data_IF_365773307310
#
_entry.id   IF_365773307310
#
_cell.length_a   1.000
_cell.length_b   1.000
_cell.length_c   1.000
_cell.angle_alpha   90.00
_cell.angle_beta   90.00
_cell.angle_gamma   90.00
#
_symmetry.space_group_name_H-M   'P 1'
#
loop_
_entity.id
_entity.type
_entity.pdbx_description
1 polymer ?
#
# COMPACT_ATOMS: atom_id res chain seq x y z
N UNK A 1 17.14 26.23 -3.04
CA UNK A 1 16.01 26.42 -3.63
C UNK A 1 15.76 27.82 -4.69
N UNK A 2 16.24 29.05 -4.16
CA UNK A 2 16.44 30.18 -5.03
C UNK A 2 16.93 29.88 -6.12
N UNK A 3 18.71 29.06 -6.06
CA UNK A 3 19.27 28.41 -7.58
C UNK A 3 18.53 27.39 -8.24
N UNK A 4 17.61 26.73 -7.38
CA UNK A 4 17.03 25.72 -8.61
C UNK A 4 15.74 26.38 -8.98
N UNK A 5 15.08 27.19 -8.61
CA UNK A 5 13.84 27.98 -9.40
C UNK A 5 14.03 29.06 -9.85
N UNK A 6 14.82 30.05 -9.77
CA UNK A 6 15.28 31.28 -10.25
C UNK A 6 13.97 32.37 -9.73
N UNK A 7 13.41 32.52 -10.82
CA UNK A 7 12.57 33.60 -11.48
C UNK A 7 11.20 32.84 -10.52
N UNK A 8 11.16 31.87 -10.19
CA UNK A 8 9.90 30.62 -9.68
C UNK A 8 10.09 31.10 -8.00
N UNK A 9 10.93 31.23 -7.46
CA UNK A 9 11.05 31.23 -6.19
C UNK A 9 10.21 31.49 -4.99
N UNK A 10 10.08 33.02 -5.65
CA UNK A 10 8.86 33.98 -5.17
C UNK A 10 7.88 33.10 -4.97
N UNK A 11 7.07 32.72 -5.74
CA UNK A 11 6.14 31.67 -5.96
C UNK A 11 5.98 30.69 -4.94
N UNK A 12 7.16 29.54 -5.56
CA UNK A 12 7.40 28.82 -4.59
C UNK A 12 7.29 29.09 -3.13
N UNK A 13 8.17 29.97 -2.59
CA UNK A 13 8.12 30.54 -1.00
C UNK A 13 6.59 31.27 -0.33
N UNK A 14 5.93 31.90 -1.00
CA UNK A 14 4.66 31.98 -0.93
C UNK A 14 3.59 30.83 -0.86
N UNK A 15 3.60 29.75 -1.51
CA UNK A 15 3.08 28.68 -1.46
C UNK A 15 3.60 28.21 -0.55
N UNK A 16 4.61 27.60 0.08
CA UNK A 16 4.89 27.13 1.82
C UNK A 16 4.34 27.75 3.15
N UNK A 17 4.18 29.19 2.90
CA UNK A 17 3.15 29.47 4.03
C UNK A 17 1.24 28.87 3.73
N UNK A 18 1.20 28.37 2.54
CA UNK A 18 -0.38 28.10 2.38
C UNK A 18 -0.76 26.67 3.52
N UNK A 19 -2.09 26.74 3.39
CA UNK A 19 -2.72 25.55 4.24
C UNK A 19 -2.21 24.25 3.38
N UNK A 20 -2.00 23.04 3.43
CA UNK A 20 -1.68 22.34 2.70
C UNK A 20 -2.93 21.35 2.56
N UNK A 21 -3.30 21.08 1.40
CA UNK A 21 -4.11 20.57 0.59
C UNK A 21 -4.81 19.10 1.67
N UNK A 22 -5.80 18.35 1.68
CA UNK A 22 -6.44 17.75 2.41
C UNK A 22 -6.66 16.72 1.24
N UNK A 23 -6.49 15.72 0.90
CA UNK A 23 -7.24 14.71 -0.03
C UNK A 23 -7.18 12.76 0.54
N UNK A 24 -8.08 13.00 0.03
CA UNK A 24 -8.11 10.76 -0.28
C UNK A 24 -8.32 10.18 -1.33
N UNK A 25 -7.70 9.04 -1.51
CA UNK A 25 -8.19 8.27 -2.72
C UNK A 25 -9.20 6.89 -2.47
N UNK A 26 -10.28 6.66 -2.90
CA UNK A 26 -11.38 5.09 -2.76
C UNK A 26 -10.30 4.35 -3.22
N UNK A 27 -10.70 3.04 -2.67
CA UNK A 27 -10.52 1.84 -3.05
C UNK A 27 -11.94 1.32 -4.13
N UNK A 28 -11.27 1.32 -5.28
CA UNK A 28 -12.17 0.77 -6.12
C UNK A 28 -12.96 -0.53 -6.21
N UNK A 29 -12.65 -1.26 -5.16
CA UNK A 29 -12.92 -2.60 -4.77
C UNK A 29 -13.80 -2.42 -3.69
N UNK A 30 -14.60 -1.12 -3.03
CA UNK A 30 -15.18 -0.65 -1.80
C UNK A 30 -15.34 0.46 -2.03
N UNK A 31 -16.13 1.17 -3.28
CA UNK A 31 -16.38 2.09 -3.90
C UNK A 31 -17.01 3.54 -2.80
N UNK A 32 -18.03 2.45 -2.01
CA UNK A 32 -18.72 2.94 -0.58
C UNK A 32 -18.12 4.55 0.37
N UNK A 33 -18.67 5.57 0.17
CA UNK A 33 -17.89 6.70 1.25
C UNK A 33 -19.27 7.58 1.53
N UNK A 34 -19.33 8.51 2.63
CA UNK A 34 -19.81 9.54 2.78
C UNK A 34 -19.04 10.49 2.75
N UNK A 35 -18.44 11.08 1.72
CA UNK A 35 -17.60 12.31 1.46
C UNK A 35 -18.59 12.97 0.11
N UNK A 36 -18.71 13.97 0.19
CA UNK A 36 -19.19 14.80 -1.12
C UNK A 36 -17.86 15.38 -2.27
N UNK A 37 -17.68 14.64 -3.30
CA UNK A 37 -16.54 14.10 -4.25
C UNK A 37 -16.90 15.33 -5.64
N UNK A 38 -16.59 16.47 -5.03
CA UNK A 38 -16.93 17.56 -6.17
C UNK A 38 -15.38 18.01 -6.26
N UNK A 39 -14.57 17.54 -5.46
CA UNK A 39 -13.34 17.88 -6.44
C UNK A 39 -11.92 17.13 -6.44
N UNK A 40 -12.01 16.29 -7.99
CA UNK A 40 -11.55 15.56 -8.39
C UNK A 40 -9.76 15.80 -8.47
N UNK A 41 -8.60 15.04 -8.22
CA UNK A 41 -7.43 15.29 -8.58
C UNK A 41 -7.22 14.96 -9.88
N UNK A 42 -6.48 15.68 -10.61
CA UNK A 42 -6.45 15.13 -11.86
C UNK A 42 -5.34 14.63 -12.85
N UNK A 43 -4.44 13.85 -11.69
CA UNK A 43 -3.95 12.62 -11.87
C UNK A 43 -3.77 11.45 -11.72
N UNK A 44 -4.99 11.15 -11.43
CA UNK A 44 -5.49 10.04 -10.33
C UNK A 44 -7.03 9.87 -10.66
N UNK A 45 -7.62 8.51 -10.98
CA UNK A 45 -9.15 8.26 -10.96
C UNK A 45 -9.72 8.23 -9.78
N UNK A 46 -9.11 7.85 -8.96
CA UNK A 46 -9.81 7.41 -7.87
C UNK A 46 -9.48 8.27 -6.56
N UNK A 47 -8.48 9.79 -6.72
CA UNK A 47 -8.14 10.64 -5.79
C UNK A 47 -8.85 11.88 -5.69
N UNK A 48 -9.20 12.65 -4.22
CA UNK A 48 -10.51 13.81 -4.37
C UNK A 48 -9.65 14.76 -3.22
N UNK A 49 -9.58 15.74 -3.97
CA UNK A 49 -9.38 16.66 -2.19
C UNK A 49 -10.63 17.20 -1.80
N UNK A 50 -10.55 17.12 0.06
CA UNK A 50 -11.46 17.53 0.44
C UNK A 50 -11.69 18.90 1.11
N UNK A 51 -12.45 19.72 1.56
CA UNK A 51 -12.71 20.98 1.72
C UNK A 51 -12.41 20.88 3.02
N UNK A 52 -12.42 19.85 4.40
CA UNK A 52 -11.96 19.91 5.42
C UNK A 52 -11.90 18.31 6.14
N UNK A 53 -10.94 18.56 6.98
CA UNK A 53 -9.78 17.08 7.49
C UNK A 53 -11.26 16.23 8.38
N UNK A 54 -11.80 15.47 8.29
CA UNK A 54 -12.70 14.53 8.79
C UNK A 54 -11.89 13.98 10.10
N UNK A 55 -12.45 14.01 11.20
CA UNK A 55 -11.71 12.37 12.17
C UNK A 55 -11.96 11.37 11.91
N UNK A 56 -10.79 11.00 10.82
CA UNK A 56 -10.67 9.42 10.08
C UNK A 56 -11.36 8.52 11.35
N UNK A 57 -10.59 8.78 12.63
CA UNK A 57 -10.67 7.44 13.76
C UNK A 57 -12.07 7.25 13.80
N UNK A 58 -13.05 8.66 13.86
CA UNK A 58 -14.97 7.70 13.76
C UNK A 58 -15.28 7.58 12.74
N UNK A 59 -14.90 7.34 11.90
CA UNK A 59 -15.20 7.04 10.44
C UNK A 59 -15.56 5.73 10.48
N UNK A 60 -16.30 4.74 10.26
CA UNK A 60 -16.37 3.53 10.17
C UNK A 60 -15.95 2.92 8.57
N UNK A 61 -16.12 3.92 7.41
CA UNK A 61 -15.63 3.24 6.22
C UNK A 61 -14.39 3.31 5.78
N UNK A 62 -13.25 4.36 6.63
CA UNK A 62 -11.94 4.43 7.24
C UNK A 62 -11.26 3.15 7.55
N UNK A 63 -12.13 2.79 8.95
CA UNK A 63 -11.38 1.36 9.05
C UNK A 63 -11.88 0.08 8.53
N UNK A 64 -12.98 0.14 7.71
CA UNK A 64 -13.15 -0.81 6.90
C UNK A 64 -12.45 -1.20 5.72
N UNK A 65 -11.56 0.31 5.11
CA UNK A 65 -10.30 0.55 3.96
C UNK A 65 -11.29 0.31 2.52
N UNK A 66 -12.26 1.53 3.07
CA UNK A 66 -12.62 1.92 1.53
C UNK A 66 -12.05 3.62 0.91
N UNK A 67 -11.53 4.13 1.76
CA UNK A 67 -10.61 5.06 1.53
C UNK A 67 -9.04 4.98 2.44
N UNK A 68 -8.12 5.84 2.02
CA UNK A 68 -6.72 6.23 1.65
C UNK A 68 -6.78 7.52 2.28
N UNK A 69 -5.93 8.00 3.52
CA UNK A 69 -5.70 9.66 3.61
C UNK A 69 -4.35 9.68 3.05
N UNK A 70 -4.46 10.38 1.77
CA UNK A 70 -3.05 10.25 0.77
C UNK A 70 -2.71 11.53 0.50
N UNK A 71 -1.62 12.23 0.07
CA UNK A 71 -1.41 13.21 -0.22
C UNK A 71 -1.21 12.67 -1.58
N UNK A 72 -2.20 14.40 -2.69
CA UNK A 72 -2.39 13.95 -3.73
C UNK A 72 -1.15 13.55 -4.61
N UNK A 73 0.03 15.08 -4.41
CA UNK A 73 1.02 14.58 -5.06
C UNK A 73 2.06 13.06 -5.64
N UNK A 74 1.63 12.32 -4.17
CA UNK A 74 2.11 10.82 -4.29
C UNK A 74 1.14 9.80 -5.17
N UNK A 75 -0.12 10.37 -5.25
CA UNK A 75 -1.02 10.01 -5.98
C UNK A 75 -0.55 9.78 -7.74
N UNK A 76 0.02 10.66 -8.21
CA UNK A 76 0.86 10.69 -9.25
C UNK A 76 1.41 9.45 -9.81
N UNK A 77 1.61 8.74 -8.92
CA UNK A 77 2.26 7.13 -9.38
C UNK A 77 0.98 6.57 -9.69
N UNK A 78 -0.10 6.53 -10.47
CA UNK A 78 -1.54 6.09 -11.27
C UNK A 78 -1.11 6.49 -12.40
N UNK A 79 -0.50 7.68 -12.74
CA UNK A 79 -0.13 8.21 -14.01
C UNK A 79 0.52 8.11 -14.62
N UNK A 80 2.02 7.57 -13.76
CA UNK A 80 3.51 6.97 -13.90
C UNK A 80 2.87 5.76 -14.66
N UNK A 81 2.63 4.61 -13.78
CA UNK A 81 2.62 3.46 -13.96
C UNK A 81 2.14 3.14 -15.38
N UNK A 82 0.38 4.21 -15.58
CA UNK A 82 0.00 3.63 -16.65
C UNK A 82 0.64 3.82 -17.86
N UNK A 83 1.75 4.74 -17.68
CA UNK A 83 2.46 4.69 -19.29
C UNK A 83 3.65 3.74 -19.36
N UNK A 84 3.88 2.87 -18.06
CA UNK A 84 5.20 1.57 -18.26
C UNK A 84 4.08 0.39 -18.50
N UNK A 85 5.26 -0.71 -19.42
CA UNK A 85 4.09 -1.97 -19.70
C UNK A 85 4.02 -2.73 -18.75
N UNK A 86 3.16 -3.10 -17.52
CA UNK A 86 2.77 -3.26 -16.79
C UNK A 86 1.71 -4.53 -17.10
N UNK A 87 2.27 -6.22 -16.90
CA UNK A 87 0.89 -6.73 -17.70
C UNK A 87 0.56 -7.32 -16.59
N UNK A 88 -0.55 -8.52 -16.99
CA UNK A 88 -0.56 -9.57 -15.95
C UNK A 88 -0.07 -10.50 -15.53
N UNK A 89 0.10 -10.80 -14.55
CA UNK A 89 1.37 -11.46 -13.82
C UNK A 89 2.25 -11.22 -13.28
N UNK A 90 2.62 -9.57 -13.48
CA UNK A 90 4.00 -9.11 -12.98
C UNK A 90 3.84 -8.95 -11.22
N UNK A 91 5.03 -9.28 -11.37
CA UNK A 91 5.51 -8.95 -9.87
C UNK A 91 5.89 -7.96 -9.13
N UNK A 92 5.41 -6.96 -8.47
CA UNK A 92 5.46 -5.55 -8.20
C UNK A 92 6.00 -5.79 -6.78
N UNK A 93 7.23 -5.16 -6.51
CA UNK A 93 7.75 -4.58 -5.55
C UNK A 93 7.69 -3.19 -4.53
N UNK A 94 6.87 -3.08 -3.48
CA UNK A 94 6.92 -1.81 -3.13
C UNK A 94 8.11 -2.07 -2.28
N UNK A 95 9.53 -1.23 -2.31
CA UNK A 95 10.76 -1.82 -0.83
C UNK A 95 10.50 -0.61 0.03
N UNK A 96 9.75 0.31 0.20
CA UNK A 96 9.90 1.25 1.29
C UNK A 96 7.99 1.70 1.45
N UNK A 97 8.29 0.45 1.98
CA UNK A 97 6.08 0.92 1.73
C UNK A 97 5.56 1.35 2.43
N UNK A 98 5.97 1.62 4.28
CA UNK A 98 5.04 1.79 5.10
C UNK A 98 4.67 3.31 4.88
N UNK A 99 3.63 3.59 4.97
CA UNK A 99 2.37 2.94 6.23
C UNK A 99 1.64 2.39 5.30
N UNK A 100 1.95 2.94 3.44
CA UNK A 100 1.00 1.70 3.05
C UNK A 100 0.27 2.41 1.71
N UNK A 101 0.66 3.43 1.51
CA UNK A 101 -0.06 4.47 0.55
C UNK A 101 -0.43 4.02 -0.78
N UNK A 102 1.03 3.77 -1.02
CA UNK A 102 1.37 3.55 -2.18
C UNK A 102 0.98 2.21 -2.70
N UNK A 103 1.50 0.83 -1.91
CA UNK A 103 1.07 -0.48 -1.68
C UNK A 103 -0.44 -0.67 -2.02
N UNK A 104 -1.26 0.22 -1.42
CA UNK A 104 -2.59 0.23 -1.60
C UNK A 104 -3.03 0.70 -3.15
N UNK A 105 -2.40 1.96 -3.25
CA UNK A 105 -2.47 1.99 -5.00
C UNK A 105 -2.59 1.00 -5.83
N UNK A 106 -1.03 0.57 -5.89
CA UNK A 106 -1.12 -0.55 -6.65
C UNK A 106 -1.89 -1.47 -7.11
N UNK A 107 -2.53 -1.61 -5.65
CA UNK A 107 -3.61 -3.20 -5.44
C UNK A 107 -4.89 -1.98 -5.82
N UNK A 108 -4.99 -0.93 -5.65
CA UNK A 108 -6.10 -0.77 -6.92
C UNK A 108 -5.98 -0.65 -8.41
N UNK A 109 -4.49 -0.26 -8.54
CA UNK A 109 -3.83 -0.20 -10.36
C UNK A 109 -3.62 -1.36 -11.10
N UNK A 110 -2.96 -2.32 -10.76
CA UNK A 110 -2.09 -3.55 -11.06
C UNK A 110 -3.22 -4.42 -11.01
N UNK A 111 -3.52 -5.10 -12.34
CA UNK A 111 -4.31 -6.30 -12.73
C UNK A 111 -4.49 -7.28 -11.72
N UNK A 112 -5.67 -7.54 -11.31
CA UNK A 112 -5.88 -8.60 -10.26
C UNK A 112 -4.65 -9.90 -10.21
N UNK A 113 -4.51 -10.56 -11.49
CA UNK A 113 -3.13 -11.54 -11.46
C UNK A 113 -1.65 -11.13 -10.72
N UNK A 114 -1.69 -9.67 -11.10
CA UNK A 114 -0.46 -9.32 -10.48
C UNK A 114 -0.02 -9.27 -8.97
N UNK A 115 1.11 -9.74 -8.43
CA UNK A 115 1.74 -9.90 -7.40
C UNK A 115 2.00 -8.52 -6.59
N UNK A 116 1.73 -8.05 -5.06
CA UNK A 116 2.35 -7.27 -4.88
C UNK A 116 3.58 -7.71 -3.46
N UNK A 117 4.71 -7.45 -3.76
CA UNK A 117 5.39 -7.56 -2.68
C UNK A 117 5.44 -6.41 -1.66
N UNK A 118 4.83 -5.56 -0.40
CA UNK A 118 5.26 -4.74 0.14
C UNK A 118 6.10 -4.91 1.37
N UNK A 119 7.45 -4.45 1.40
CA UNK A 119 8.72 -4.81 2.26
C UNK A 119 8.49 -3.65 3.30
N UNK A 120 8.83 -3.60 5.10
CA UNK A 120 9.47 -1.91 5.57
C UNK A 120 10.34 -2.70 6.32
N UNK A 121 11.66 -2.43 6.57
CA UNK A 121 12.96 -2.48 7.25
C UNK A 121 11.96 -2.34 8.31
N UNK A 122 11.41 -1.20 9.10
CA UNK A 122 11.21 -0.72 10.45
C UNK A 122 10.33 -1.51 10.95
N UNK A 123 10.50 -2.44 12.09
CA UNK A 123 9.46 -3.28 12.63
C UNK A 123 8.22 -2.59 13.40
N UNK A 124 8.00 -1.65 13.45
CA UNK A 124 6.72 -0.59 14.57
C UNK A 124 6.12 -0.59 12.75
N UNK A 125 6.86 0.29 11.73
CA UNK A 125 6.27 0.89 10.33
C UNK A 125 5.48 -0.29 9.76
N UNK A 126 5.96 -1.44 9.92
CA UNK A 126 5.62 -2.68 9.07
C UNK A 126 4.67 -3.51 9.61
N UNK A 127 4.44 -3.17 10.56
CA UNK A 127 2.99 -3.74 11.44
C UNK A 127 1.75 -2.74 11.04
N UNK A 128 2.24 -0.94 11.05
CA UNK A 128 1.29 -0.13 10.58
C UNK A 128 0.86 -0.52 8.97
N UNK A 129 1.38 -0.51 7.73
CA UNK A 129 1.31 -1.49 6.74
C UNK A 129 0.62 -2.47 6.93
N UNK A 130 1.51 -3.67 8.10
CA UNK A 130 0.52 -4.45 7.81
C UNK A 130 -1.07 -4.27 7.92
N UNK A 131 -1.48 -3.48 8.74
CA UNK A 131 -2.52 -3.29 9.43
C UNK A 131 -3.56 -2.51 8.11
N UNK A 132 -2.83 -1.41 7.60
CA UNK A 132 -3.12 -1.01 6.20
C UNK A 132 -3.53 -1.81 4.94
N UNK A 133 -2.74 -2.93 4.88
CA UNK A 133 -2.65 -3.61 3.81
C UNK A 133 -4.39 -4.59 4.12
N UNK A 134 -4.05 -5.26 5.32
CA UNK A 134 -5.27 -5.87 5.81
C UNK A 134 -6.37 -5.25 5.84
N UNK A 135 -6.93 -4.44 6.31
CA UNK A 135 -7.69 -3.39 5.85
C UNK A 135 -8.42 -3.11 4.56
N UNK A 136 -7.27 -3.03 3.53
CA UNK A 136 -7.82 -2.61 2.53
C UNK A 136 -7.91 -4.31 1.49
N UNK A 137 -7.73 -5.11 1.72
CA UNK A 137 -8.41 -6.12 1.68
C UNK A 137 -8.12 -7.18 0.29
N UNK A 138 -6.79 -6.76 -0.15
CA UNK A 138 -6.36 -6.97 -1.08
C UNK A 138 -5.65 -8.73 -1.41
N UNK A 139 -6.24 -9.69 -2.19
CA UNK A 139 -5.68 -11.03 -2.17
C UNK A 139 -4.38 -11.24 -2.67
N UNK A 140 -3.71 -9.74 -3.18
CA UNK A 140 -2.71 -10.14 -4.46
C UNK A 140 -1.53 -9.64 -3.88
N UNK A 141 -1.21 -9.51 -2.32
CA UNK A 141 -0.29 -8.70 -1.34
C UNK A 141 0.50 -9.76 -0.36
N UNK A 142 1.62 -9.48 -0.35
CA UNK A 142 2.41 -9.55 0.23
C UNK A 142 3.34 -8.77 1.30
N UNK A 143 3.21 -8.60 2.95
CA UNK A 143 3.94 -7.76 3.36
C UNK A 143 5.34 -8.19 4.60
N UNK A 144 6.10 -7.77 4.01
CA UNK A 144 6.71 -8.75 4.60
C UNK A 144 7.72 -6.98 5.71
N UNK A 145 8.92 -7.71 6.61
CA UNK A 145 9.32 -7.15 7.31
C UNK A 145 10.77 -7.69 7.80
N UNK A 146 12.17 -7.05 7.61
CA UNK A 146 13.67 -7.16 7.93
C UNK A 146 14.60 -6.62 7.06
N UNK A 147 15.96 -6.95 6.93
CA UNK A 147 16.19 -6.25 6.63
C UNK A 147 16.90 -6.10 5.37
N UNK A 148 17.42 -5.35 4.44
CA UNK A 148 17.61 -5.41 2.71
C UNK A 148 18.25 -6.43 2.26
N UNK A 149 19.20 -6.64 3.00
CA UNK A 149 19.89 -7.95 2.45
C UNK A 149 19.31 -9.23 2.23
N UNK A 150 18.48 -9.39 2.98
CA UNK A 150 17.89 -10.94 3.23
C UNK A 150 16.88 -10.96 1.74
N UNK A 151 16.23 -10.15 1.26
CA UNK A 151 15.49 -9.95 0.13
C UNK A 151 16.17 -10.54 -1.20
N UNK A 152 17.57 -10.38 -1.10
CA UNK A 152 18.37 -11.14 -2.11
C UNK A 152 18.65 -12.71 -1.69
N UNK A 153 18.69 -13.19 -0.51
CA UNK A 153 18.24 -14.21 -0.49
C UNK A 153 17.03 -15.15 -1.07
N UNK A 154 16.19 -14.58 -1.60
CA UNK A 154 14.55 -15.15 -1.89
C UNK A 154 14.90 -15.52 -3.75
N UNK A 155 16.05 -15.12 -4.49
CA UNK A 155 16.08 -15.17 -5.54
C UNK A 155 14.94 -14.62 -6.28
N UNK A 156 13.80 -13.56 -5.91
CA UNK A 156 12.85 -13.44 -6.66
C UNK A 156 13.45 -11.95 -7.83
N UNK A 157 13.29 -11.73 -8.59
CA UNK A 157 13.36 -10.58 -9.33
C UNK A 157 12.13 -10.02 -9.72
N UNK A 158 11.56 -8.69 -9.81
CA UNK A 158 10.50 -7.84 -10.41
C UNK A 158 10.59 -7.25 -11.28
N UNK A 159 9.06 -6.94 -12.09
CA UNK A 159 9.30 -6.43 -13.23
C UNK A 159 8.87 -4.69 -12.69
N UNK A 160 8.14 -4.79 -11.40
CA UNK A 160 8.35 -3.28 -11.57
C UNK A 160 8.71 -3.30 -10.02
N UNK A 161 9.97 -1.89 -9.61
CA UNK A 161 10.36 -1.75 -8.02
C UNK A 161 10.33 -0.17 -8.10
N UNK A 162 9.55 0.06 -6.89
CA UNK A 162 8.79 1.02 -6.12
C UNK A 162 9.58 1.40 -5.06
N UNK A 163 10.46 2.68 -5.18
CA UNK A 163 11.24 3.23 -3.83
C UNK A 163 10.74 4.47 -4.23
N UNK A 164 9.87 4.17 -2.69
CA UNK A 164 9.60 5.55 -2.25
C UNK A 164 10.43 6.04 -1.10
N UNK A 165 11.55 6.46 -1.18
CA UNK A 165 13.05 6.11 -0.36
C UNK A 165 12.52 7.58 0.97
N UNK A 166 13.28 6.71 2.03
CA UNK A 166 13.30 7.87 3.28
C UNK A 166 14.34 9.17 2.45
N UNK A 167 13.90 9.96 2.96
CA UNK A 167 14.22 11.36 2.40
C UNK A 167 14.41 12.54 3.85
N UNK A 168 15.48 13.64 3.37
CA UNK A 168 15.44 14.45 4.47
C UNK A 168 13.91 15.47 4.60
N UNK A 169 12.63 15.38 3.57
CA UNK A 169 11.41 15.64 3.65
C UNK A 169 11.58 16.93 3.43
N UNK A 170 11.77 17.90 2.76
CA UNK A 170 11.61 19.06 2.51
C UNK A 170 9.62 19.51 1.91
N UNK A 171 9.16 18.46 1.38
CA UNK A 171 8.00 18.21 1.41
C UNK A 171 6.80 18.36 2.15
N UNK A 172 7.81 18.06 3.37
CA UNK A 172 6.50 18.02 4.86
C UNK A 172 6.44 19.14 5.62
N UNK A 173 7.50 19.90 5.03
CA UNK A 173 7.64 21.14 5.87
C UNK A 173 6.37 22.07 6.23
N UNK A 174 5.05 22.02 5.42
CA UNK A 174 3.77 22.33 5.41
C UNK A 174 3.07 21.57 6.30
N UNK A 175 3.18 20.71 6.49
CA UNK A 175 2.69 19.33 7.66
C UNK A 175 2.86 19.47 8.71
N UNK A 176 4.43 18.93 8.44
CA UNK A 176 4.86 18.72 10.04
C UNK A 176 6.16 19.85 10.26
N UNK A 177 6.03 20.56 11.55
CA UNK A 177 6.44 21.77 11.77
C UNK A 177 8.11 20.83 12.33
N UNK A 178 8.20 19.52 12.94
CA UNK A 178 9.20 18.71 13.39
C UNK A 178 10.25 18.57 12.01
N UNK A 179 9.55 18.47 10.73
CA UNK A 179 10.40 18.05 10.00
C UNK A 179 11.37 19.24 9.31
N UNK A 180 11.37 20.61 9.59
CA UNK A 180 11.89 21.82 9.67
C UNK A 180 12.60 21.23 10.99
N UNK A 181 12.41 21.14 11.60
CA UNK A 181 13.77 21.14 13.14
C UNK A 181 14.96 20.32 12.75
N UNK A 182 14.35 19.26 12.24
CA UNK A 182 15.19 17.93 12.05
C UNK A 182 16.19 18.10 10.33
N UNK A 183 15.59 19.02 9.71
CA UNK A 183 16.39 19.12 8.31
C UNK A 183 17.73 19.45 9.01
N UNK A 184 19.26 18.83 8.20
CA UNK A 184 20.03 19.40 8.42
C UNK A 184 20.94 19.09 7.21
N UNK A 185 21.75 19.13 6.74
CA UNK A 185 22.79 19.18 5.89
C UNK A 185 23.16 17.30 6.28
N UNK A 186 23.72 16.97 7.43
CA UNK A 186 24.03 15.72 8.30
C UNK A 186 22.55 14.87 7.98
N UNK A 187 21.45 15.27 7.61
CA UNK A 187 20.12 14.36 7.38
C UNK A 187 20.38 14.02 6.00
N UNK A 188 20.82 14.70 5.19
CA UNK A 188 20.40 14.62 3.95
C UNK A 188 21.84 13.56 3.31
N UNK A 189 22.91 13.66 4.33
CA UNK A 189 23.89 12.74 3.78
C UNK A 189 23.61 11.44 4.69
N UNK A 190 22.79 11.30 5.65
CA UNK A 190 21.97 10.16 6.15
C UNK A 190 21.10 9.64 5.13
N UNK A 191 20.11 10.30 4.13
CA UNK A 191 19.34 10.06 3.60
C UNK A 191 20.16 9.47 2.59
N UNK A 192 20.62 10.09 1.70
CA UNK A 192 21.41 10.29 0.50
C UNK A 192 22.53 8.54 0.56
N UNK A 193 23.21 8.48 1.96
CA UNK A 193 23.62 6.82 2.13
C UNK A 193 23.15 5.97 2.05
N UNK A 194 21.66 6.18 2.74
CA UNK A 194 20.40 4.75 2.79
C UNK A 194 20.06 4.67 1.38
N UNK A 195 19.20 5.86 0.53
CA UNK A 195 18.87 5.92 -1.03
C UNK A 195 19.72 5.06 -2.13
N UNK A 196 21.42 5.32 -1.67
CA UNK A 196 22.51 4.38 -2.43
C UNK A 196 22.27 2.92 -2.24
N UNK A 197 22.10 2.39 -1.10
CA UNK A 197 22.29 1.05 -0.39
C UNK A 197 20.83 0.68 -1.46
N UNK A 198 19.65 1.62 -0.77
CA UNK A 198 18.06 0.74 -1.41
C UNK A 198 18.27 0.60 -2.94
N UNK A 199 18.78 1.86 -4.00
CA UNK A 199 19.21 1.61 -5.18
C UNK A 199 19.96 1.08 -5.56
N UNK A 200 20.74 0.87 -5.01
CA UNK A 200 21.96 -0.81 -5.58
C UNK A 200 21.11 -2.67 -4.94
N UNK A 201 20.55 -2.31 -3.87
CA UNK A 201 19.42 -3.44 -3.70
C UNK A 201 18.55 -3.54 -4.85
N UNK A 202 17.63 -3.29 -5.06
CA UNK A 202 17.10 -2.65 -5.90
C UNK A 202 17.33 -2.70 -7.68
N UNK A 203 18.37 -2.81 -7.93
CA UNK A 203 19.33 -3.13 -9.07
C UNK A 203 19.86 -4.61 -9.22
N UNK A 204 19.63 -5.17 -7.95
CA UNK A 204 19.97 -6.70 -7.94
C UNK A 204 18.39 -7.48 -7.86
N UNK A 205 17.34 -6.94 -7.54
CA UNK A 205 15.79 -7.34 -7.75
C UNK A 205 15.46 -6.82 -8.99
N UNK A 206 16.03 -6.43 -9.46
CA UNK A 206 14.59 -5.80 -10.84
C UNK A 206 15.14 -6.66 -11.84
N UNK A 207 14.25 -7.63 -12.21
CA UNK A 207 14.45 -8.45 -13.72
C UNK A 207 14.84 -7.35 -15.28
N UNK A 208 16.17 -8.11 -16.11
CA UNK A 208 15.81 -7.53 -16.94
C UNK A 208 15.11 -7.11 -18.12
N UNK A 209 14.82 -5.99 -18.19
CA UNK A 209 13.29 -5.05 -19.32
C UNK A 209 12.55 -4.14 -18.02
N UNK A 210 13.20 -5.06 -16.60
CA UNK A 210 11.88 -4.03 -15.74
C UNK A 210 12.20 -2.96 -15.39
N UNK A 211 11.46 -2.24 -14.32
CA UNK A 211 11.24 -0.55 -14.29
C UNK A 211 11.76 -0.52 -13.01
N UNK A 212 12.50 0.48 -12.28
CA UNK A 212 12.42 0.94 -11.50
C UNK A 212 11.61 2.91 -11.30
N UNK A 213 10.84 2.28 -10.24
CA UNK A 213 10.72 4.21 -10.10
C UNK A 213 11.28 4.35 -9.08
N UNK A 214 11.74 5.63 -8.82
CA UNK A 214 12.64 6.32 -7.65
C UNK A 214 12.01 7.16 -7.25
N UNK A 215 11.40 7.61 -5.95
CA UNK A 215 10.25 8.63 -5.54
C UNK A 215 10.90 9.41 -3.95
N UNK A 216 10.48 10.30 -4.32
CA UNK A 216 11.22 11.26 -2.53
C UNK A 216 9.89 12.24 -2.47
N UNK A 217 9.78 12.55 -1.41
CA UNK A 217 9.29 13.49 -0.60
C UNK A 217 9.93 15.04 -0.67
N UNK A 218 11.04 15.46 -1.70
CA UNK A 218 11.99 16.38 -0.89
C UNK A 218 12.44 16.66 -2.11
N UNK A 219 12.75 18.29 -2.16
CA UNK A 219 12.99 18.99 -3.45
C UNK A 219 14.91 18.81 -4.26
N UNK A 220 15.98 18.79 -3.07
CA UNK A 220 16.91 19.14 -3.39
C UNK A 220 17.42 17.93 -4.28
N UNK A 221 18.76 18.66 -5.21
CA UNK A 221 18.95 17.55 -5.82
C UNK A 221 20.19 16.16 -5.63
N UNK A 222 20.92 16.65 -4.31
CA UNK A 222 21.46 15.63 -4.10
C UNK A 222 20.88 14.28 -4.28
N UNK A 223 20.05 14.21 -3.20
CA UNK A 223 18.52 12.92 -3.02
C UNK A 223 17.87 12.80 -4.03
N UNK A 224 17.86 13.21 -5.50
CA UNK A 224 16.96 13.40 -6.35
C UNK A 224 18.06 12.94 -7.88
N UNK A 225 18.12 14.10 -8.70
CA UNK A 225 19.06 14.30 -9.70
C UNK A 225 20.49 13.40 -9.87
N UNK A 226 21.26 13.85 -8.43
CA UNK A 226 22.41 13.15 -8.61
C UNK A 226 22.12 11.89 -7.75
N UNK A 227 21.37 11.03 -7.51
CA UNK A 227 20.88 9.55 -7.37
C UNK A 227 20.79 9.26 -8.61
N UNK A 228 20.06 10.07 -9.46
CA UNK A 228 19.86 9.29 -10.89
C UNK A 228 21.12 9.49 -12.10
N UNK A 229 21.88 10.30 -11.81
CA UNK A 229 23.14 10.45 -12.68
C UNK A 229 24.02 9.42 -11.74
N UNK A 230 24.01 8.60 -10.74
CA UNK A 230 24.92 7.79 -10.15
C UNK A 230 24.70 6.54 -10.61
N UNK A 231 23.00 6.07 -10.99
CA UNK A 231 22.86 4.85 -11.39
C UNK A 231 23.30 5.19 -12.43
N UNK A 232 22.74 5.80 -13.84
CA UNK A 232 23.52 5.92 -15.18
C UNK A 232 24.51 5.68 -15.59
N UNK A 233 25.94 5.69 -14.35
CA UNK A 233 26.91 5.33 -14.50
C UNK A 233 26.78 3.98 -15.58
N UNK A 234 25.96 3.49 -15.40
CA UNK A 234 25.71 1.68 -15.70
C UNK A 234 25.39 1.60 -16.77
N UNK A 235 26.05 1.32 -17.71
CA UNK A 235 25.71 0.65 -18.91
C UNK A 235 24.05 0.41 -19.28
N UNK A 236 24.23 -0.88 -18.80
CA UNK A 236 22.52 -1.35 -18.49
C UNK A 236 21.57 -0.85 -17.86
N UNK A 237 21.46 0.35 -17.42
CA UNK A 237 20.59 1.20 -17.07
C UNK A 237 19.91 2.61 -18.24
N UNK A 238 18.62 3.29 -17.96
CA UNK A 238 18.51 3.76 -19.02
C UNK A 238 17.28 4.70 -18.30
N UNK A 239 17.01 6.08 -18.49
CA UNK A 239 16.16 6.97 -17.92
C UNK A 239 15.13 6.74 -18.75
N UNK A 240 13.64 6.76 -18.25
CA UNK A 240 12.81 6.73 -19.36
C UNK A 240 11.95 7.70 -19.14
N UNK A 241 11.71 8.56 -20.31
CA UNK A 241 11.02 9.53 -19.99
C UNK A 241 9.27 9.49 -19.94
N UNK A 242 8.28 10.02 -19.75
CA UNK A 242 7.11 9.93 -19.96
C UNK A 242 6.33 10.93 -20.04
N UNK A 243 4.81 10.81 -21.06
CA UNK A 243 4.13 11.83 -21.41
C UNK A 243 3.71 12.63 -20.25
N UNK A 244 3.80 14.20 -20.15
CA UNK A 244 3.11 15.15 -18.65
C UNK A 244 2.42 15.98 -19.13
N UNK A 245 1.55 15.63 -20.84
CA UNK A 245 1.55 17.11 -22.06
C UNK A 245 -0.05 17.18 -20.69
N UNK A 246 -0.60 15.55 -20.20
CA UNK A 246 -1.79 15.84 -19.67
C UNK A 246 -1.99 16.32 -17.85
N UNK A 247 -0.36 16.61 -17.87
CA UNK A 247 -0.94 17.14 -16.32
C UNK A 247 0.48 18.67 -16.26
N UNK A 248 -0.50 19.83 -16.27
CA UNK A 248 0.03 20.99 -16.21
C UNK A 248 0.93 20.98 -14.61
N UNK A 249 2.43 21.88 -14.71
CA UNK A 249 2.63 21.69 -13.44
C UNK A 249 3.75 21.05 -12.99
N UNK A 250 4.07 19.96 -13.46
CA UNK A 250 5.03 19.47 -13.54
C UNK A 250 6.31 19.73 -13.79
N UNK A 251 7.43 19.82 -13.50
CA UNK A 251 8.83 20.50 -13.62
C UNK A 251 9.77 19.61 -14.40
N UNK A 252 10.15 19.66 -15.14
CA UNK A 252 11.24 18.43 -15.78
C UNK A 252 12.45 19.32 -15.44
N UNK A 253 13.52 18.26 -14.77
CA UNK A 253 15.13 18.63 -14.75
C UNK A 253 15.67 17.34 -15.66
N UNK A 254 16.26 17.87 -16.66
CA UNK A 254 17.51 17.20 -17.56
C UNK A 254 18.55 17.28 -17.22
N UNK A 255 19.37 16.44 -16.58
CA UNK A 255 21.00 16.19 -16.28
C UNK A 255 21.56 15.00 -17.30
N UNK A 256 22.10 15.09 -18.32
CA UNK A 256 22.99 14.72 -19.04
C UNK A 256 21.70 13.55 -19.88
N UNK A 257 21.99 12.66 -19.44
CA UNK A 257 20.65 11.37 -20.12
C UNK A 257 19.27 11.34 -18.77
N UNK A 258 19.38 11.74 -18.25
CA UNK A 258 18.54 11.17 -17.02
C UNK A 258 17.44 12.55 -16.55
N UNK A 259 16.14 11.95 -16.68
CA UNK A 259 14.97 12.53 -16.30
C UNK A 259 14.54 12.44 -15.05
N UNK A 260 14.25 13.92 -14.23
CA UNK A 260 13.89 13.61 -13.03
C UNK A 260 12.98 14.65 -13.23
N UNK A 261 11.22 14.35 -12.36
CA UNK A 261 10.10 14.95 -12.58
C UNK A 261 9.75 15.68 -11.00
N UNK A 262 9.39 16.96 -11.04
CA UNK A 262 8.60 17.68 -9.49
C UNK A 262 7.96 18.16 -9.73
N UNK A 263 6.90 17.99 -8.73
CA UNK A 263 5.25 18.41 -8.41
C UNK A 263 6.15 19.42 -7.10
N UNK A 264 5.75 21.01 -7.32
CA UNK A 264 5.91 22.08 -6.30
C UNK A 264 5.01 22.18 -6.20
N UNK A 265 4.69 22.98 -4.87
CA UNK A 265 2.92 22.89 -4.53
C UNK A 265 2.57 24.64 -5.00
N UNK A 266 3.33 25.28 -5.57
CA UNK A 266 3.11 26.88 -6.46
C UNK A 266 2.66 26.13 -8.33
N UNK A 267 3.26 25.28 -8.16
CA UNK A 267 2.67 24.47 -9.53
C UNK A 267 1.77 23.34 -9.90
N UNK A 268 1.23 22.68 -8.65
CA UNK A 268 0.15 21.60 -8.55
C UNK A 268 0.17 21.67 -7.29
N UNK A 269 -1.40 21.25 -6.65
CA UNK A 269 -2.08 21.58 -5.52
C UNK A 269 -1.57 19.93 -5.31
N UNK A 270 -0.76 20.07 -4.30
CA UNK A 270 0.07 18.95 -3.31
C UNK A 270 1.14 20.09 -2.38
N UNK A 271 1.68 18.73 -1.84
CA UNK A 271 2.67 19.19 -0.97
C UNK A 271 4.04 19.27 -1.45
N UNK A 272 4.35 18.08 -2.26
CA UNK A 272 5.84 18.19 -2.88
C UNK A 272 5.79 16.65 -3.34
N UNK A 273 6.35 15.97 -4.68
CA UNK A 273 6.80 15.00 -4.86
C UNK A 273 7.84 14.83 -5.57
N UNK A 274 9.05 14.72 -5.88
CA UNK A 274 9.79 14.12 -7.16
C UNK A 274 9.87 12.79 -7.41
N UNK A 275 10.25 12.62 -8.94
CA UNK A 275 10.16 10.61 -9.28
C UNK A 275 11.26 10.79 -10.38
N UNK A 276 11.45 9.89 -10.96
CA UNK A 276 12.44 9.31 -11.68
C UNK A 276 12.26 7.91 -12.18
N UNK A 277 11.92 7.65 -13.62
CA UNK A 277 11.64 5.94 -13.76
C UNK A 277 13.19 5.82 -15.00
N UNK A 278 13.71 4.16 -14.00
CA UNK A 278 14.56 3.53 -15.08
C UNK A 278 14.59 2.81 -15.30
N UNK A 279 15.35 2.49 -16.09
CA UNK A 279 14.96 0.58 -17.13
C UNK A 279 16.14 0.02 -16.84
N UNK A 280 16.36 -1.46 -16.54
CA UNK A 280 16.93 -2.25 -16.58
C UNK A 280 17.19 -2.76 -18.82
N UNK A 281 18.07 -2.44 -18.58
CA UNK A 281 18.25 -2.67 -20.66
C UNK A 281 18.76 -4.34 -20.98
N UNK A 282 19.07 -5.16 -20.10
CA UNK A 282 19.28 -6.43 -20.34
C UNK A 282 18.33 -6.85 -20.81
N UNK A 283 18.30 -8.28 -21.48
CA UNK A 283 17.64 -8.67 -22.29
C UNK A 283 16.99 -9.81 -21.11
N UNK A 284 15.75 -10.31 -21.26
CA UNK A 284 15.01 -11.43 -20.40
C UNK A 284 15.84 -12.47 -20.35
N UNK A 285 16.21 -13.26 -19.11
CA UNK A 285 16.49 -14.34 -18.75
C UNK A 285 15.13 -15.61 -18.75
N UNK A 286 15.11 -16.36 -18.83
CA UNK A 286 14.12 -17.79 -19.14
C UNK A 286 14.01 -17.36 -17.34
N UNK A 287 13.12 -17.38 -16.47
CA UNK A 287 12.64 -17.15 -14.97
C UNK A 287 11.84 -18.94 -15.34
N UNK A 288 12.08 -19.63 -14.74
CA UNK A 288 11.56 -21.15 -14.43
C UNK A 288 10.42 -20.89 -13.47
N UNK A 289 8.91 -21.34 -13.88
CA UNK A 289 8.11 -21.03 -12.77
C UNK A 289 8.16 -21.99 -11.65
N UNK A 290 8.44 -22.37 -10.69
CA UNK A 290 8.02 -22.93 -9.45
C UNK A 290 6.58 -23.47 -9.49
N UNK A 291 5.64 -24.05 -10.04
CA UNK A 291 4.65 -24.82 -9.91
C UNK A 291 4.69 -25.73 -9.26
N UNK A 292 4.50 -26.16 -7.84
CA UNK A 292 3.85 -26.83 -7.23
C UNK A 292 2.87 -26.76 -6.12
N UNK A 293 1.52 -26.97 -7.16
CA UNK A 293 -0.16 -27.19 -6.43
C UNK A 293 -0.38 -28.23 -6.15
N UNK A 294 -0.09 -28.58 -4.54
CA UNK A 294 -0.46 -29.54 -4.17
C UNK A 294 -2.41 -30.04 -3.95
N UNK A 295 -2.97 -30.74 -4.60
CA UNK A 295 -4.86 -30.79 -4.01
C UNK A 295 -5.01 -30.62 -3.08
N UNK A 296 -5.85 -29.90 -2.67
CA UNK A 296 -6.57 -29.27 -1.59
C UNK A 296 -7.64 -30.45 -1.31
N UNK A 297 -7.62 -30.73 0.22
CA UNK A 297 -8.57 -31.69 0.60
C UNK A 297 -9.80 -31.13 0.83
N UNK A 298 -10.87 -31.98 1.22
CA UNK A 298 -12.78 -31.92 1.42
C UNK A 298 -12.89 -30.54 2.57
N UNK A 299 -12.12 -30.30 3.40
CA UNK A 299 -12.01 -29.15 4.70
C UNK A 299 -12.09 -28.04 3.84
N UNK A 300 -10.44 -28.08 3.85
CA UNK A 300 -9.61 -26.82 2.67
C UNK A 300 -10.61 -26.41 1.72
N UNK A 301 -11.75 -27.33 1.41
CA UNK A 301 -12.52 -26.27 0.18
C UNK A 301 -13.46 -25.75 0.69
N UNK A 302 -14.05 -26.48 1.52
CA UNK A 302 -15.54 -26.19 2.17
C UNK A 302 -14.99 -25.02 3.17
N UNK A 303 -13.86 -24.37 3.79
CA UNK A 303 -13.55 -23.22 4.53
C UNK A 303 -13.91 -22.20 3.43
N UNK A 304 -13.12 -22.27 2.22
CA UNK A 304 -12.88 -21.38 1.02
C UNK A 304 -14.81 -21.46 0.40
N UNK A 305 -15.38 -22.00 0.07
CA UNK A 305 -16.54 -21.87 -0.56
C UNK A 305 -17.52 -21.59 0.40
N UNK A 306 -17.30 -21.71 1.64
CA UNK A 306 -18.14 -21.17 2.84
C UNK A 306 -18.31 -19.96 2.50
N UNK A 307 -16.81 -18.82 2.60
CA UNK A 307 -16.80 -17.38 3.05
C UNK A 307 -16.51 -16.77 1.73
N UNK A 308 -15.61 -17.25 0.41
CA UNK A 308 -15.58 -16.45 -0.34
C UNK A 308 -16.17 -16.79 -1.49
N UNK A 309 -16.32 -15.89 -2.64
CA UNK A 309 -16.65 -16.20 -4.18
C UNK A 309 -15.45 -16.20 -4.72
N UNK A 310 -14.86 -17.32 -4.86
CA UNK A 310 -13.80 -17.18 -5.72
C UNK A 310 -14.31 -18.70 -6.62
N UNK A 311 -13.23 -18.93 -7.64
CA UNK A 311 -13.37 -20.17 -8.49
C UNK A 311 -12.21 -21.00 -8.45
N UNK A 312 -12.33 -22.24 -8.63
CA UNK A 312 -10.87 -23.05 -8.82
C UNK A 312 -10.36 -22.38 -10.08
N UNK A 313 -8.70 -22.54 -9.83
CA UNK A 313 -7.75 -22.89 -8.76
C UNK A 313 -7.37 -22.22 -8.06
N UNK A 314 -7.33 -22.66 -6.92
CA UNK A 314 -6.69 -21.56 -5.60
C UNK A 314 -5.93 -22.31 -4.85
N UNK A 315 -4.94 -21.59 -4.19
CA UNK A 315 -3.78 -22.22 -3.44
C UNK A 315 -4.23 -21.70 -1.95
N UNK A 316 -4.32 -22.55 -0.77
CA UNK A 316 -3.97 -22.59 0.76
C UNK A 316 -2.85 -23.10 1.22
N UNK A 317 -2.59 -22.29 2.28
CA UNK A 317 -1.24 -22.77 3.45
C UNK A 317 -1.61 -22.51 4.49
N UNK A 318 -1.20 -22.77 5.44
CA UNK A 318 -0.86 -22.21 6.99
C UNK A 318 0.62 -21.41 7.16
N UNK A 319 -0.14 -20.11 8.00
CA UNK A 319 1.47 -19.56 8.61
C UNK A 319 1.73 -20.18 9.52
N UNK A 320 2.76 -19.55 10.70
CA UNK A 320 3.63 -20.02 11.64
C UNK A 320 2.80 -19.74 12.88
N UNK A 321 1.34 -18.88 12.52
CA UNK A 321 0.70 -19.19 13.56
C UNK A 321 -0.56 -19.54 13.34
N UNK A 322 -0.35 -20.65 12.24
CA UNK A 322 -1.48 -22.21 12.29
C UNK A 322 -2.47 -21.36 11.77
N UNK A 323 -3.10 -20.25 11.16
CA UNK A 323 -4.12 -19.87 10.36
C UNK A 323 -3.66 -19.69 8.66
N UNK A 324 -5.01 -20.43 8.27
CA UNK A 324 -5.23 -20.72 6.61
C UNK A 324 -4.89 -19.58 6.13
N UNK A 325 -4.49 -19.40 5.02
CA UNK A 325 -4.02 -18.31 3.98
C UNK A 325 -4.30 -19.32 3.20
N UNK A 326 -5.31 -18.06 2.04
CA UNK A 326 -5.49 -18.19 0.78
C UNK A 326 -4.43 -17.06 0.08
N UNK A 327 -3.81 -17.67 -1.17
CA UNK A 327 -2.34 -17.57 -1.82
C UNK A 327 -2.39 -17.44 -3.39
N UNK A 328 -3.75 -17.57 -3.36
CA UNK A 328 -3.76 -17.56 -5.10
C UNK A 328 -2.83 -17.59 -6.06
N UNK A 329 -2.73 -16.13 -6.62
CA UNK A 329 -1.76 -15.91 -7.86
C UNK A 329 0.10 -15.60 -6.99
N UNK A 330 -0.11 -15.51 -5.36
CA UNK A 330 0.83 -14.89 -4.83
C UNK A 330 1.84 -16.46 -4.59
N UNK A 331 1.73 -17.33 -4.75
CA UNK A 331 1.71 -18.27 -3.76
C UNK A 331 3.61 -18.74 -3.94
N UNK A 332 3.91 -18.67 -5.02
CA UNK A 332 5.61 -18.95 -5.96
C UNK A 332 6.04 -17.69 -5.26
N UNK A 333 5.93 -16.74 -4.75
CA UNK A 333 6.14 -15.27 -4.17
C UNK A 333 6.23 -15.78 -2.75
N UNK A 334 5.27 -16.33 -2.02
CA UNK A 334 5.52 -16.55 -0.88
C UNK A 334 5.95 -17.30 -0.48
N UNK A 335 6.39 -18.78 -0.87
CA UNK A 335 7.09 -19.83 -0.44
C UNK A 335 8.13 -19.67 -1.02
N UNK A 336 8.67 -18.47 -1.89
CA UNK A 336 10.25 -18.33 -2.37
C UNK A 336 10.60 -17.34 -0.49
N UNK A 337 10.03 -16.26 -0.10
CA UNK A 337 9.82 -15.40 0.83
C UNK A 337 10.07 -16.54 2.24
N UNK A 338 9.26 -17.73 2.40
CA UNK A 338 9.22 -18.05 3.59
C UNK A 338 10.29 -18.92 3.82
N UNK A 339 11.14 -19.43 2.37
CA UNK A 339 12.53 -19.82 2.27
C UNK A 339 13.29 -19.06 3.28
N UNK A 340 13.50 -17.43 2.74
CA UNK A 340 14.35 -16.63 3.27
C UNK A 340 14.14 -16.25 4.48
N UNK A 341 15.03 -15.36 5.26
CA UNK A 341 15.12 -15.32 6.62
C UNK A 341 14.08 -13.97 7.18
N UNK A 342 13.70 -13.40 5.47
CA UNK A 342 12.78 -12.22 5.84
C UNK A 342 11.30 -12.58 6.14
N UNK A 343 10.99 -12.27 7.40
CA UNK A 343 9.35 -11.78 8.27
C UNK A 343 8.65 -11.41 7.68
N UNK A 344 7.66 -12.92 7.08
CA UNK A 344 5.94 -12.62 6.47
C UNK A 344 5.17 -11.85 7.21
N UNK A 345 4.50 -10.47 7.50
CA UNK A 345 3.23 -10.12 8.48
C UNK A 345 2.21 -10.45 7.73
N UNK A 346 2.12 -10.35 6.69
CA UNK A 346 0.80 -11.02 6.12
C UNK A 346 0.76 -11.37 4.59
N UNK A 347 -0.48 -12.08 4.02
CA UNK A 347 0.03 -12.51 2.97
C UNK A 347 -1.47 -13.22 2.22
N UNK A 348 -1.86 -12.17 1.24
CA UNK A 348 -3.13 -13.08 0.47
C UNK A 348 -4.05 -12.19 1.24
N UNK A 349 -5.29 -13.32 1.23
CA UNK A 349 -6.53 -13.39 2.14
C UNK A 349 -6.68 -14.14 3.17
N UNK A 350 -6.18 -14.16 4.99
CA UNK A 350 -6.18 -14.53 5.96
C UNK A 350 -7.68 -15.18 6.29
N UNK A 351 -7.63 -16.31 6.23
CA UNK A 351 -8.85 -17.28 6.31
C UNK A 351 -9.24 -17.57 7.96
N UNK A 352 -8.91 -17.87 8.52
CA UNK A 352 -8.81 -18.09 10.00
C UNK A 352 -8.40 -19.53 10.40
N UNK A 353 -8.61 -20.12 11.83
CA UNK A 353 -7.95 -20.88 12.40
C UNK A 353 -9.13 -22.17 12.79
N UNK A 354 -8.54 -22.93 13.31
CA UNK A 354 -9.69 -23.78 14.38
C UNK A 354 -8.50 -23.67 15.78
N UNK A 355 -9.47 -24.02 16.48
CA UNK A 355 -9.61 -24.43 18.00
C UNK A 355 -10.25 -25.46 18.46
N UNK A 356 -9.34 -26.74 18.25
CA UNK A 356 -10.37 -27.65 18.82
C UNK A 356 -11.47 -28.22 17.28
N UNK A 357 -12.93 -27.94 17.45
CA UNK A 357 -13.66 -28.71 16.25
C UNK A 357 -13.59 -26.70 16.26
N UNK A 358 -13.70 -26.23 16.34
CA UNK A 358 -14.76 -25.08 16.32
C UNK A 358 -13.44 -24.09 15.34
N UNK A 359 -14.42 -23.20 14.19
CA UNK A 359 -13.56 -22.43 12.99
C UNK A 359 -13.72 -20.96 14.08
N UNK A 360 -12.59 -19.92 13.61
CA UNK A 360 -12.19 -18.90 13.97
C UNK A 360 -12.13 -18.10 12.99
N UNK A 361 -12.44 -17.65 12.44
CA UNK A 361 -12.44 -16.16 10.92
C UNK A 361 -11.33 -15.57 11.23
N UNK A 362 -10.58 -15.20 10.35
CA UNK A 362 -9.60 -14.35 10.70
C UNK A 362 -10.25 -12.66 10.68
N UNK A 363 -9.80 -11.89 10.90
CA UNK A 363 -10.19 -10.24 10.45
C UNK A 363 -10.24 -9.85 9.09
N UNK A 364 -9.05 -10.32 8.51
CA UNK A 364 -8.73 -10.18 7.22
C UNK A 364 -9.71 -10.95 6.22
N UNK A 365 -9.87 -11.80 7.02
CA UNK A 365 -11.12 -12.54 6.15
C UNK A 365 -12.64 -11.21 5.89
N UNK A 366 -13.06 -11.00 6.75
CA UNK A 366 -14.24 -9.95 6.56
C UNK A 366 -13.45 -8.55 5.89
N UNK A 367 -12.24 -8.28 6.25
CA UNK A 367 -12.00 -6.80 4.94
C UNK A 367 -11.57 -7.35 3.88
N UNK A 368 -11.37 -8.99 3.24
CA UNK A 368 -11.59 -9.22 2.24
C UNK A 368 -12.60 -8.79 0.76
N UNK A 369 -12.10 -8.02 -0.19
CA UNK A 369 -13.56 -7.71 -1.10
C UNK A 369 -13.99 -8.48 -1.76
N UNK A 370 -13.52 -9.97 -1.59
CA UNK A 370 -14.01 -11.45 -2.17
C UNK A 370 -14.81 -11.91 -1.23
N UNK A 371 -15.30 -11.10 0.15
CA UNK A 371 -16.37 -12.34 0.81
C UNK A 371 -17.50 -12.13 0.36
N UNK A 372 -18.18 -13.27 0.55
CA UNK A 372 -19.62 -13.44 0.01
C UNK A 372 -20.30 -12.76 1.07
N UNK A 373 -21.56 -11.83 0.19
CA UNK A 373 -22.45 -10.92 0.36
C UNK A 373 -23.65 -11.43 1.39
N UNK A 374 -23.94 -12.95 1.36
CA UNK A 374 -24.94 -13.64 1.85
C UNK A 374 -24.30 -13.96 3.36
N UNK A 375 -23.42 -13.66 3.83
CA UNK A 375 -22.58 -14.07 5.11
C UNK A 375 -23.42 -13.61 6.21
N UNK A 376 -23.98 -14.30 6.90
CA UNK A 376 -24.76 -13.56 8.21
C UNK A 376 -23.98 -12.23 8.94
N UNK A 377 -25.12 -11.41 8.98
CA UNK A 377 -25.01 -10.13 9.14
C UNK A 377 -25.67 -9.36 10.60
N UNK A 378 -24.68 -8.68 11.54
CA UNK A 378 -25.27 -7.50 12.29
C UNK A 378 -25.07 -5.94 11.54
N UNK A 379 -26.27 -5.52 11.35
CA UNK A 379 -26.27 -4.30 11.05
C UNK A 379 -26.17 -3.34 12.07
N UNK A 380 -25.18 -2.64 12.20
CA UNK A 380 -25.09 -1.32 13.42
C UNK A 380 -25.37 0.38 12.62
N UNK A 381 -26.21 1.12 13.14
CA UNK A 381 -25.97 2.27 13.23
C UNK A 381 -24.83 3.15 13.08
N UNK A 382 -24.48 4.35 12.77
CA UNK A 382 -23.18 4.59 13.23
C UNK A 382 -22.23 5.10 14.60
N UNK A 383 -23.20 5.47 15.26
CA UNK A 383 -22.84 5.38 16.90
C UNK A 383 -22.14 3.74 17.32
N UNK A 384 -22.89 2.39 16.69
CA UNK A 384 -23.23 1.28 17.73
C UNK A 384 -21.90 0.96 16.27
N UNK A 385 -21.65 1.44 15.62
CA UNK A 385 -20.01 1.00 14.85
C UNK A 385 -18.82 1.11 15.32
N UNK A 386 -19.05 3.06 15.67
CA UNK A 386 -18.16 3.33 16.32
C UNK A 386 -17.95 2.35 17.55
N UNK A 387 -18.57 2.28 19.00
CA UNK A 387 -18.66 1.32 19.99
C UNK A 387 -17.95 0.01 19.63
N UNK A 388 -18.58 -0.59 18.37
CA UNK A 388 -17.92 -1.95 18.11
C UNK A 388 -16.79 -1.87 17.98
N UNK A 389 -16.57 -0.38 17.19
CA UNK A 389 -14.15 -0.16 17.01
C UNK A 389 -13.90 -0.09 18.20
N UNK A 390 -14.45 0.28 19.38
CA UNK A 390 -13.87 0.24 20.72
C UNK A 390 -14.40 -0.70 21.88
N UNK A 391 -14.13 -1.84 20.96
CA UNK A 391 -14.95 -3.37 21.81
C UNK A 391 -15.71 -3.36 22.55
N UNK A 392 -16.80 -2.35 22.12
CA UNK A 392 -17.73 -2.06 23.51
C UNK A 392 -18.65 -3.48 22.62
N UNK A 393 -19.68 -3.84 23.79
CA UNK A 393 -20.71 -5.32 23.00
C UNK A 393 -22.00 -4.68 23.39
N UNK A 394 -22.44 -3.33 23.29
CA UNK A 394 -23.60 -2.60 23.30
C UNK A 394 -24.23 -2.58 21.91
N UNK A 395 -24.96 -3.98 21.49
CA UNK A 395 -25.96 -3.84 20.36
C UNK A 395 -27.57 -4.31 20.19
N UNK A 396 -27.93 -3.33 20.01
CA UNK A 396 -29.42 -3.42 20.17
C UNK A 396 -30.58 -4.17 19.22
N UNK A 397 -29.82 -5.40 18.23
CA UNK A 397 -29.77 -6.39 17.25
C UNK A 397 -30.29 -7.83 17.97
N UNK A 398 -31.33 -8.51 17.25
CA UNK A 398 -32.29 -9.83 17.52
C UNK A 398 -30.70 -10.54 17.64
N UNK A 399 -31.00 -11.75 18.64
CA UNK A 399 -30.04 -13.05 19.47
C UNK A 399 -30.20 -14.19 18.51
N UNK A 400 -28.90 -14.19 17.33
CA UNK A 400 -29.03 -15.32 16.66
C UNK A 400 -27.78 -16.40 17.34
N UNK A 401 -28.21 -17.39 17.77
CA UNK A 401 -27.43 -18.09 18.52
C UNK A 401 -26.15 -18.85 18.03
N UNK A 402 -25.25 -18.98 18.56
CA UNK A 402 -23.87 -20.05 18.08
C UNK A 402 -23.51 -19.36 16.99
N UNK A 403 -23.53 -18.63 15.50
CA UNK A 403 -22.89 -18.16 14.18
C UNK A 403 -22.12 -17.12 14.08
N UNK A 404 -20.55 -17.21 13.56
CA UNK A 404 -20.23 -16.40 13.10
C UNK A 404 -21.53 -15.16 12.35
N UNK A 405 -21.33 -13.95 12.70
CA UNK A 405 -21.86 -12.73 12.13
C UNK A 405 -20.68 -11.74 11.67
N UNK A 406 -20.43 -10.78 10.08
CA UNK A 406 -19.98 -9.94 10.09
C UNK A 406 -20.92 -8.65 10.48
N UNK A 407 -20.18 -8.01 11.01
CA UNK A 407 -20.72 -6.60 11.46
C UNK A 407 -20.33 -5.57 10.50
N UNK A 408 -21.50 -4.93 10.43
CA UNK A 408 -21.97 -4.45 8.86
C UNK A 408 -22.51 -3.22 9.39
N UNK A 409 -21.47 -1.77 8.88
CA UNK A 409 -22.26 -0.47 8.88
C UNK A 409 -22.12 -0.29 7.27
N UNK A 410 -23.67 0.01 7.11
CA UNK A 410 -24.06 0.63 5.85
C UNK A 410 -23.61 -0.48 4.39
N UNK A 411 -22.70 -0.49 3.94
CA UNK A 411 -21.97 -1.31 2.84
C UNK A 411 -20.58 -1.76 3.28
N UNK A 412 -20.52 -1.40 4.81
CA UNK A 412 -18.52 -1.49 4.98
C UNK A 412 -18.82 -2.72 5.94
N UNK A 413 -17.92 -3.88 5.99
CA UNK A 413 -17.74 -4.86 6.90
C UNK A 413 -16.35 -4.36 8.26
N UNK A 414 -16.98 -4.33 9.18
CA UNK A 414 -16.14 -3.66 10.00
C UNK A 414 -15.26 -4.62 10.78
N UNK A 415 -15.84 -6.01 10.91
CA UNK A 415 -15.01 -7.52 11.32
C UNK A 415 -15.77 -8.83 12.14
N UNK A 416 -15.59 -9.60 13.01
CA UNK A 416 -16.26 -10.22 13.24
C UNK A 416 -17.26 -10.36 14.38
N UNK A 417 -18.37 -10.77 14.88
CA UNK A 417 -19.15 -11.30 15.91
C UNK A 417 -19.56 -12.52 16.38
N UNK A 418 -19.23 -13.42 16.89
CA UNK A 418 -20.08 -14.23 17.09
C UNK A 418 -21.17 -14.21 19.02
N UNK A 419 -22.72 -14.57 18.75
CA UNK A 419 -23.38 -14.52 19.80
C UNK A 419 -23.04 -16.20 20.67
N UNK A 420 -23.11 -16.05 21.98
CA UNK A 420 -22.54 -17.18 22.54
C UNK A 420 -23.65 -16.45 23.87
N UNK A 421 -24.83 -18.01 24.48
CA UNK A 421 -25.41 -17.71 25.49
C UNK A 421 -26.31 -16.37 25.44
N UNK A 422 -26.91 -15.96 24.62
CA UNK A 422 -27.39 -14.75 24.14
C UNK A 422 -26.46 -13.51 24.28
N UNK A 423 -24.99 -13.42 24.13
CA UNK A 423 -24.34 -12.39 24.37
C UNK A 423 -24.09 -12.23 23.16
N UNK A 424 -23.28 -10.92 22.70
CA UNK A 424 -22.40 -10.67 21.82
C UNK A 424 -21.27 -10.44 22.10
N UNK A 425 -20.20 -11.26 21.99
CA UNK A 425 -18.67 -11.49 21.64
C UNK A 425 -18.02 -10.76 20.35
N UNK A 426 -17.48 -9.47 20.81
CA UNK A 426 -16.60 -8.90 19.38
C UNK A 426 -15.37 -9.24 19.51
N UNK A 427 -15.13 -9.94 18.59
CA UNK A 427 -13.71 -10.50 18.01
C UNK A 427 -13.01 -9.38 16.72
N UNK A 428 -13.07 -8.00 17.18
CA UNK A 428 -12.41 -6.95 16.43
C UNK A 428 -10.80 -7.05 17.20
N UNK A 429 -9.69 -7.53 16.68
CA UNK A 429 -8.23 -7.83 16.80
C UNK A 429 -7.67 -6.18 17.69
N UNK A 430 -7.33 -6.89 18.84
CA UNK A 430 -6.80 -5.64 20.29
C UNK A 430 -6.14 -4.52 19.38
N UNK A 431 -5.29 -4.48 18.68
CA UNK A 431 -3.96 -3.61 17.88
C UNK A 431 -4.77 -2.43 16.97
N UNK A 432 -6.10 -2.70 16.11
CA UNK A 432 -7.00 -1.95 15.65
C UNK A 432 -8.10 -1.50 16.37
N UNK A 433 -8.26 -1.57 17.59
CA UNK A 433 -9.58 -1.18 18.32
C UNK A 433 -9.11 0.57 18.24
N UNK A 434 -10.23 1.45 18.29
CA UNK A 434 -10.25 2.58 18.50
C UNK A 434 -10.27 3.43 20.13
N UNK A 435 -9.15 4.54 20.89
CA UNK A 435 -9.63 5.02 22.08
C UNK A 435 -10.59 5.82 22.04
N UNK A 436 -11.23 6.36 23.02
CA UNK A 436 -11.98 7.76 22.67
C UNK A 436 -10.86 8.91 22.99
N UNK A 437 -10.94 9.44 22.06
CA UNK A 437 -9.84 10.53 22.01
C UNK A 437 -10.11 11.91 22.91
#
# INVERSE_FOLDING_TARGET
>A
MQDILGAEYEDFAASMQEKPPISIRLNPNKPEHEFDLQNPIPWTKMGYYLDTKPIFTLDPYFHAGHYYAQESSSMMLEYIIKQLPIHEDSKVLDLCAAPGGKTTLLCGLLPSSSTIHAHEFHPFRSEILRQNIERWGSPNTIVTSGKLHHLLRTHIQYDLILIDAPCSGEGMFRKEPDAIKQWTGKKIDQCTTSQREILNLAKSLIKPGGYIIYSTCTYNTVENEEMIQEILKDPNYKSISINTDAISGIKIFEYNQGFTYKCFPHRIKGEGFSFSILQNTMSPIEDKKLTNRDPLNHDQKDIVQTYLDISDPYHITKNQEHDWLLLDHISDLYFRLAQSQVKILFAGIPLGHFKGKDWFPNHGLAMSYLLKKNIPTLILNKLEAIDYLRANNHFSAAINDDVWQIVHYQHANLGWVKCIQGKYKNYLPKHIRIHSL
#
